data_IF_735699697638
#
_entry.id   IF_735699697638
#
_cell.length_a   1.000
_cell.length_b   1.000
_cell.length_c   1.000
_cell.angle_alpha   90.00
_cell.angle_beta   90.00
_cell.angle_gamma   90.00
#
_symmetry.space_group_name_H-M   'P 1'
#
loop_
_entity.id
_entity.type
_entity.pdbx_description
1 polymer ?
#
# COMPACT_ATOMS: atom_id res chain seq x y z
N UNK A 1 -5.16 12.70 -12.93
CA UNK A 1 -6.81 13.38 -12.54
C UNK A 1 -7.46 12.20 -12.55
N UNK A 2 -8.58 12.32 -11.19
CA UNK A 2 -9.79 10.57 -11.53
C UNK A 2 -10.77 10.84 -11.96
N UNK A 3 -11.59 9.35 -13.04
CA UNK A 3 -12.57 10.01 -13.34
C UNK A 3 -13.42 10.71 -13.30
N UNK A 4 -14.03 11.46 -12.06
CA UNK A 4 -14.87 12.20 -11.95
C UNK A 4 -14.19 13.13 -11.96
N UNK A 5 -12.97 13.62 -12.13
CA UNK A 5 -12.53 15.27 -12.79
C UNK A 5 -11.69 15.89 -11.51
N UNK A 6 -12.05 14.97 -10.67
CA UNK A 6 -11.15 15.51 -9.03
C UNK A 6 -9.11 15.51 -9.84
N UNK A 7 -9.03 16.41 -9.15
CA UNK A 7 -7.41 16.36 -9.24
C UNK A 7 -7.10 16.31 -7.75
N UNK A 8 -6.12 15.28 -8.05
CA UNK A 8 -5.45 14.68 -7.03
C UNK A 8 -3.97 15.27 -6.43
N UNK A 9 -2.88 15.55 -7.53
CA UNK A 9 -2.28 16.35 -7.39
C UNK A 9 -1.78 17.08 -8.89
N UNK A 10 -1.06 17.91 -8.71
CA UNK A 10 0.09 18.31 -10.45
C UNK A 10 0.84 16.83 -10.82
N UNK A 11 0.56 16.57 -12.09
CA UNK A 11 1.56 15.67 -12.94
C UNK A 11 3.14 15.65 -12.07
N UNK A 12 3.96 16.82 -12.31
CA UNK A 12 5.24 17.55 -11.36
C UNK A 12 6.02 17.01 -12.95
N UNK A 13 7.14 16.58 -12.49
CA UNK A 13 7.94 16.21 -13.76
C UNK A 13 8.18 14.91 -13.81
N UNK A 14 6.88 13.94 -13.68
CA UNK A 14 6.94 12.82 -13.92
C UNK A 14 7.38 12.34 -15.69
N UNK A 15 6.77 13.00 -16.18
CA UNK A 15 6.67 12.75 -17.95
C UNK A 15 8.24 13.27 -18.06
N UNK A 16 8.62 14.31 -17.46
CA UNK A 16 10.07 14.64 -17.96
C UNK A 16 10.82 14.04 -17.73
N UNK A 17 10.94 13.41 -16.41
CA UNK A 17 11.99 12.18 -16.19
C UNK A 17 11.59 10.95 -16.98
N UNK A 18 10.29 10.39 -17.09
CA UNK A 18 10.29 9.66 -18.16
C UNK A 18 10.65 9.22 -19.51
N UNK A 19 10.83 10.43 -19.97
CA UNK A 19 10.73 10.93 -21.61
C UNK A 19 12.67 11.12 -21.56
N UNK A 20 13.38 11.43 -20.16
CA UNK A 20 14.61 11.26 -20.53
C UNK A 20 15.26 10.27 -20.49
N UNK A 21 14.69 9.19 -19.57
CA UNK A 21 14.78 7.68 -19.52
C UNK A 21 14.74 7.07 -21.02
N UNK A 22 14.24 7.48 -22.13
CA UNK A 22 14.38 6.62 -23.24
C UNK A 22 15.10 7.46 -24.02
N UNK A 23 15.98 8.40 -24.10
CA UNK A 23 16.96 9.31 -24.66
C UNK A 23 18.33 8.52 -23.99
N UNK A 24 18.32 8.43 -23.02
CA UNK A 24 20.12 8.42 -22.32
C UNK A 24 19.91 7.09 -22.97
N UNK A 25 21.01 6.85 -22.94
CA UNK A 25 21.40 5.26 -23.32
C UNK A 25 21.74 4.45 -22.24
N UNK A 26 21.36 3.06 -21.84
CA UNK A 26 21.07 2.18 -20.68
C UNK A 26 20.13 2.91 -19.86
N UNK A 27 19.59 4.15 -20.04
CA UNK A 27 18.30 4.36 -18.99
C UNK A 27 17.04 3.93 -18.86
N UNK A 28 16.54 3.76 -17.95
CA UNK A 28 14.93 3.14 -17.93
C UNK A 28 14.23 3.73 -16.59
N UNK A 29 12.78 3.23 -17.64
CA UNK A 29 11.26 4.03 -16.35
C UNK A 29 10.96 2.88 -16.01
N UNK A 30 11.25 3.22 -14.68
CA UNK A 30 10.67 1.80 -13.56
C UNK A 30 9.17 2.78 -12.90
N UNK A 31 8.18 2.62 -13.16
CA UNK A 31 6.64 2.54 -12.65
C UNK A 31 6.90 1.70 -11.47
N UNK A 32 7.00 1.71 -9.98
CA UNK A 32 6.62 1.15 -9.14
C UNK A 32 4.98 1.84 -8.70
N UNK A 33 3.92 0.57 -8.31
CA UNK A 33 2.78 0.37 -7.68
C UNK A 33 2.46 -0.29 -7.06
N UNK A 34 1.24 -0.38 -5.51
CA UNK A 34 0.29 -1.42 -5.47
C UNK A 34 -0.54 -2.22 -6.44
N UNK A 35 -0.55 -3.08 -6.50
CA UNK A 35 -1.51 -4.28 -7.60
C UNK A 35 -2.82 -3.61 -7.07
N UNK A 36 -3.15 -3.13 -5.75
CA UNK A 36 -4.35 -2.88 -4.94
C UNK A 36 -4.68 -1.38 -4.51
N UNK A 37 -5.60 -1.03 -3.94
CA UNK A 37 -5.70 0.02 -3.49
C UNK A 37 -7.21 0.42 -2.58
N UNK A 38 -7.57 0.01 -1.48
CA UNK A 38 -8.51 0.51 -0.68
C UNK A 38 -9.15 2.07 -1.21
N UNK A 39 -10.50 2.00 -1.33
CA UNK A 39 -11.47 3.44 -1.52
C UNK A 39 -12.75 3.23 -0.92
N UNK A 40 -13.48 3.92 0.18
CA UNK A 40 -14.52 4.14 0.11
C UNK A 40 -14.90 2.29 0.94
N UNK A 41 -13.84 2.13 1.64
CA UNK A 41 -14.49 0.37 2.19
C UNK A 41 -14.24 -0.34 1.51
N UNK A 42 -14.18 -0.55 -0.38
CA UNK A 42 -13.94 -1.67 -1.24
C UNK A 42 -12.77 -1.58 -1.54
N UNK A 43 -12.38 -2.75 -1.81
CA UNK A 43 -10.79 -3.08 -2.44
C UNK A 43 -10.86 -2.81 -4.24
N UNK A 44 -10.10 -1.86 -4.72
CA UNK A 44 -9.86 -2.27 -6.23
C UNK A 44 -8.79 -2.13 -6.61
N UNK A 45 -8.42 -2.93 -8.07
CA UNK A 45 -7.06 -2.86 -8.65
C UNK A 45 -6.71 -1.61 -9.32
N UNK A 46 -5.05 -1.48 -9.53
CA UNK A 46 -4.65 0.02 -9.46
C UNK A 46 -4.29 -0.70 -11.25
N UNK A 47 -4.40 -2.17 -11.45
CA UNK A 47 -4.07 -2.22 -12.87
C UNK A 47 -5.65 -2.65 -13.33
N UNK A 48 -5.88 -1.21 -14.08
CA UNK A 48 -7.09 -1.05 -14.37
C UNK A 48 -7.03 -1.32 -16.69
N UNK A 49 -8.06 -1.77 -17.57
CA UNK A 49 -8.27 -2.29 -18.60
C UNK A 49 -8.25 -0.56 -18.88
N UNK A 50 -8.67 0.64 -18.82
CA UNK A 50 -8.95 1.73 -19.72
C UNK A 50 -8.64 2.71 -17.53
N UNK A 51 -8.11 3.85 -18.14
CA UNK A 51 -7.86 4.75 -17.18
C UNK A 51 -8.15 6.52 -17.82
N UNK A 52 -9.18 6.99 -17.35
CA UNK A 52 -9.72 8.88 -17.85
C UNK A 52 -8.88 9.54 -17.90
N UNK A 53 -7.33 9.78 -17.41
CA UNK A 53 -6.23 10.72 -17.47
C UNK A 53 -4.76 9.83 -17.71
N UNK A 54 -4.65 9.68 -19.22
CA UNK A 54 -3.33 9.92 -19.25
C UNK A 54 -2.40 10.92 -19.37
N UNK A 55 -1.01 10.40 -18.15
CA UNK A 55 0.01 11.02 -17.97
C UNK A 55 1.48 10.74 -18.37
N UNK A 56 1.88 9.69 -18.86
CA UNK A 56 2.32 9.05 -19.75
C UNK A 56 1.91 8.38 -20.59
N UNK A 57 2.70 8.84 -21.95
CA UNK A 57 1.76 7.71 -23.46
C UNK A 57 2.09 6.74 -23.37
N UNK A 58 1.48 5.85 -23.87
CA UNK A 58 1.65 4.38 -24.05
C UNK A 58 3.13 3.97 -24.77
N UNK A 59 3.63 4.81 -25.53
CA UNK A 59 5.34 4.75 -26.36
C UNK A 59 6.39 5.19 -25.46
N UNK A 60 5.85 5.68 -23.72
CA UNK A 60 6.84 5.61 -23.47
C UNK A 60 6.70 4.52 -22.05
N UNK A 61 5.80 3.78 -22.44
CA UNK A 61 6.23 2.78 -21.01
C UNK A 61 6.89 2.13 -21.19
N UNK A 62 7.54 1.23 -20.10
CA UNK A 62 9.02 1.10 -20.46
C UNK A 62 9.12 -0.30 -18.87
N UNK A 63 9.27 -0.11 -17.50
CA UNK A 63 8.79 -1.07 -16.61
C UNK A 63 7.85 -0.88 -15.78
N UNK A 64 7.17 -1.45 -15.53
CA UNK A 64 5.82 -1.66 -14.46
C UNK A 64 6.00 -2.78 -12.72
N UNK A 65 6.58 -2.28 -11.61
CA UNK A 65 6.01 -3.48 -10.96
C UNK A 65 5.25 -2.87 -9.78
N UNK A 66 4.91 -4.32 -9.00
CA UNK A 66 3.86 -4.19 -8.34
C UNK A 66 4.61 -5.80 -7.62
N UNK A 67 3.56 -5.66 -5.79
CA UNK A 67 4.14 -6.50 -5.22
C UNK A 67 4.14 -7.82 -5.72
N UNK A 68 3.77 -8.58 -6.53
CA UNK A 68 3.84 -9.65 -7.11
C UNK A 68 4.67 -9.67 -8.78
N UNK A 69 5.38 -8.78 -8.69
CA UNK A 69 6.73 -9.01 -9.63
C UNK A 69 6.87 -8.01 -10.64
N UNK A 70 6.99 -8.06 -12.46
CA UNK A 70 7.75 -6.83 -13.02
C UNK A 70 7.00 -7.27 -14.13
N UNK A 71 6.70 -6.41 -14.91
CA UNK A 71 6.23 -6.08 -16.00
C UNK A 71 7.22 -5.23 -17.06
N UNK A 72 8.04 -5.90 -17.99
CA UNK A 72 8.87 -5.54 -18.91
C UNK A 72 8.18 -4.59 -19.71
N UNK A 73 7.92 -3.59 -20.46
CA UNK A 73 6.78 -3.39 -21.98
C UNK A 73 7.76 -2.82 -22.21
N UNK A 74 8.74 -2.06 -22.92
CA UNK A 74 9.39 -1.55 -23.75
C UNK A 74 9.41 -2.72 -25.00
N UNK A 75 9.57 -1.71 -26.09
CA UNK A 75 8.98 -2.46 -27.30
C UNK A 75 8.05 -3.68 -27.53
N UNK A 76 7.23 -4.21 -26.56
CA UNK A 76 6.56 -5.09 -26.70
C UNK A 76 5.72 -4.76 -27.37
N UNK A 77 4.70 -5.99 -28.07
CA UNK A 77 3.53 -6.29 -28.84
C UNK A 77 2.41 -5.78 -27.46
N UNK A 78 1.65 -5.21 -28.81
CA UNK A 78 0.27 -4.94 -27.34
C UNK A 78 -0.41 -5.80 -26.83
N UNK A 79 -0.56 -6.97 -27.33
CA UNK A 79 -0.85 -8.28 -26.21
C UNK A 79 0.14 -8.79 -25.02
N UNK A 80 1.24 -8.69 -25.37
CA UNK A 80 1.98 -8.78 -24.39
C UNK A 80 2.22 -7.73 -23.52
N UNK A 81 1.77 -6.98 -23.87
CA UNK A 81 1.91 -5.83 -22.77
C UNK A 81 0.44 -5.70 -21.66
N UNK A 82 -0.76 -6.31 -22.73
CA UNK A 82 -1.93 -7.02 -21.75
C UNK A 82 -1.33 -7.98 -20.76
N UNK A 83 -1.06 -9.35 -21.55
CA UNK A 83 -0.39 -10.53 -20.74
C UNK A 83 0.31 -9.95 -19.43
N UNK A 84 1.42 -9.52 -19.95
CA UNK A 84 2.17 -8.75 -18.84
C UNK A 84 1.95 -8.12 -17.70
N UNK A 85 1.13 -7.13 -17.65
CA UNK A 85 0.23 -6.11 -17.00
C UNK A 85 -0.96 -7.04 -15.97
N UNK A 86 -1.47 -7.80 -16.82
CA UNK A 86 -2.23 -9.38 -16.11
C UNK A 86 -1.27 -9.92 -15.11
N UNK A 87 -0.66 -10.26 -15.72
CA UNK A 87 0.58 -11.41 -14.49
C UNK A 87 0.89 -10.80 -13.55
N UNK A 88 1.35 -9.87 -13.12
CA UNK A 88 1.36 -8.86 -12.31
C UNK A 88 0.67 -8.15 -11.54
N UNK A 89 -1.04 -8.24 -11.69
CA UNK A 89 -2.06 -7.94 -11.07
C UNK A 89 -2.44 -9.28 -10.15
N UNK A 90 -3.24 -8.18 -9.11
CA UNK A 90 -3.72 -9.13 -8.03
C UNK A 90 -4.80 -9.73 -8.50
N UNK A 91 -4.47 -11.63 -8.17
CA UNK A 91 -5.61 -12.54 -8.44
C UNK A 91 -6.79 -12.09 -8.54
N UNK A 92 -7.39 -11.68 -7.36
CA UNK A 92 -8.87 -11.28 -7.38
C UNK A 92 -9.23 -10.90 -9.00
N UNK A 93 -8.19 -9.84 -9.90
CA UNK A 93 -8.58 -9.02 -10.51
C UNK A 93 -8.56 -9.51 -12.04
N UNK A 94 -7.40 -10.55 -12.22
CA UNK A 94 -6.92 -11.38 -13.35
C UNK A 94 -7.82 -11.42 -14.34
N UNK A 95 -8.25 -12.70 -13.78
CA UNK A 95 -9.64 -12.98 -14.71
C UNK A 95 -10.61 -12.24 -15.39
N UNK A 96 -11.03 -10.85 -14.75
CA UNK A 96 -11.75 -9.86 -15.18
C UNK A 96 -10.84 -8.94 -16.10
N UNK A 97 -9.85 -8.60 -15.69
CA UNK A 97 -9.01 -7.85 -16.64
C UNK A 97 -8.43 -8.66 -17.90
N UNK A 98 -8.27 -10.24 -17.83
CA UNK A 98 -7.96 -10.94 -19.28
C UNK A 98 -9.52 -11.04 -20.22
N UNK A 99 -10.81 -11.12 -19.48
CA UNK A 99 -12.34 -11.03 -20.29
C UNK A 99 -12.40 -9.59 -20.83
N UNK A 100 -11.93 -8.36 -20.43
CA UNK A 100 -11.75 -7.51 -20.80
C UNK A 100 -10.86 -7.17 -22.06
N UNK A 101 -9.91 -7.81 -22.12
CA UNK A 101 -9.09 -7.72 -22.81
C UNK A 101 -9.19 -8.51 -24.13
N UNK A 102 -10.10 -9.70 -23.70
CA UNK A 102 -10.49 -10.93 -24.80
C UNK A 102 -11.97 -9.75 -25.54
N UNK A 103 -12.35 -9.66 -24.92
CA UNK A 103 -13.59 -8.87 -25.76
C UNK A 103 -12.92 -7.59 -26.39
N UNK A 104 -11.99 -7.13 -25.92
CA UNK A 104 -11.54 -5.79 -26.63
C UNK A 104 -10.58 -6.48 -27.98
N UNK A 105 -10.67 -7.36 -28.10
CA UNK A 105 -9.36 -8.25 -29.16
C UNK A 105 -7.91 -7.85 -29.00
N UNK A 106 -7.65 -7.99 -27.62
CA UNK A 106 -6.55 -7.22 -27.22
C UNK A 106 -5.18 -8.51 -27.18
N UNK A 107 -6.20 -9.22 -26.39
CA UNK A 107 -5.96 -10.55 -26.38
C UNK A 107 -6.44 -11.79 -27.10
N UNK A 108 -5.37 -13.04 -27.28
CA UNK A 108 -6.06 -14.08 -28.13
C UNK A 108 -7.18 -14.92 -27.06
N UNK A 109 -8.34 -15.11 -27.87
CA UNK A 109 -9.50 -15.56 -26.77
C UNK A 109 -9.74 -17.39 -26.22
N UNK A 110 -8.62 -17.81 -26.65
CA UNK A 110 -7.96 -18.97 -26.34
C UNK A 110 -7.03 -19.15 -25.55
N UNK A 111 -6.36 -18.01 -25.00
CA UNK A 111 -5.23 -18.04 -23.62
C UNK A 111 -5.96 -17.92 -22.66
N UNK A 112 -5.43 -18.67 -21.28
CA UNK A 112 -5.61 -19.00 -20.24
C UNK A 112 -4.55 -18.57 -19.34
N UNK A 113 -4.79 -17.93 -18.35
CA UNK A 113 -4.35 -17.70 -17.06
C UNK A 113 -3.53 -18.71 -16.72
N UNK A 114 -1.88 -18.96 -16.95
CA UNK A 114 -1.02 -19.76 -16.38
C UNK A 114 -1.10 -20.18 -14.69
N UNK A 115 -1.33 -21.36 -14.36
CA UNK A 115 -1.06 -21.46 -12.67
C UNK A 115 -0.54 -20.70 -12.05
N UNK A 116 0.76 -20.11 -12.68
CA UNK A 116 1.84 -19.69 -11.67
C UNK A 116 1.64 -18.31 -11.69
N UNK A 117 0.71 -17.97 -12.00
CA UNK A 117 0.24 -16.37 -12.70
C UNK A 117 -0.93 -15.92 -11.31
N UNK A 118 -1.39 -17.30 -11.13
CA UNK A 118 -2.74 -17.14 -9.81
C UNK A 118 -2.78 -17.20 -8.57
N UNK A 119 -1.23 -16.87 -8.16
CA UNK A 119 -0.82 -16.84 -6.90
C UNK A 119 -0.58 -15.57 -6.32
N UNK A 120 -1.20 -14.66 -7.58
CA UNK A 120 -0.66 -13.52 -6.43
C UNK A 120 -1.60 -12.19 -5.91
N UNK A 121 -1.51 -12.97 -4.59
CA UNK A 121 -2.33 -12.85 -3.05
C UNK A 121 -1.22 -12.30 -1.93
N UNK A 122 -1.76 -11.38 -1.08
CA UNK A 122 -1.29 -10.58 -0.08
C UNK A 122 -0.86 -11.86 0.77
N UNK A 123 -1.59 -13.06 0.63
CA UNK A 123 -1.36 -14.50 1.72
C UNK A 123 0.08 -14.80 1.36
N UNK A 124 0.10 -14.63 0.11
CA UNK A 124 1.03 -15.61 -0.72
C UNK A 124 3.10 -14.79 -0.41
N UNK A 125 2.37 -13.63 -0.63
CA UNK A 125 3.45 -12.28 -0.22
C UNK A 125 4.11 -12.29 0.91
N UNK A 126 3.06 -12.40 1.86
CA UNK A 126 3.46 -12.51 3.19
C UNK A 126 4.19 -13.90 3.50
N UNK A 127 3.78 -15.05 3.24
CA UNK A 127 4.36 -16.23 2.88
C UNK A 127 5.80 -16.78 2.43
N UNK A 128 5.47 -16.03 1.40
CA UNK A 128 7.43 -15.94 0.96
C UNK A 128 8.09 -14.72 1.72
N UNK A 129 7.46 -13.84 2.14
CA UNK A 129 8.42 -12.93 3.10
C UNK A 129 8.80 -13.34 4.51
N UNK A 130 7.90 -13.89 5.28
CA UNK A 130 7.67 -14.74 6.37
C UNK A 130 8.95 -16.48 6.12
N UNK A 131 9.58 -16.59 5.34
CA UNK A 131 10.34 -17.70 5.01
C UNK A 131 11.78 -17.64 6.25
N UNK A 132 12.02 -18.58 7.21
CA UNK A 132 13.59 -18.17 7.63
C UNK A 132 14.91 -17.59 7.04
N UNK A 133 15.02 -16.16 8.02
CA UNK A 133 15.90 -15.80 6.98
C UNK A 133 15.50 -14.32 6.42
N UNK A 134 14.48 -14.44 5.71
CA UNK A 134 14.25 -13.33 4.89
C UNK A 134 13.51 -11.97 6.00
N UNK A 135 12.88 -12.26 6.98
CA UNK A 135 12.83 -11.22 8.27
C UNK A 135 13.78 -10.35 8.33
N UNK A 136 14.89 -11.00 8.48
CA UNK A 136 16.72 -9.69 9.00
C UNK A 136 16.84 -9.29 7.74
N UNK A 137 16.38 -9.51 6.38
CA UNK A 137 16.54 -9.56 5.26
C UNK A 137 16.17 -8.08 4.68
N UNK A 138 15.00 -8.18 5.21
CA UNK A 138 14.16 -7.28 4.21
C UNK A 138 13.30 -6.08 6.28
N UNK A 139 14.64 -5.49 6.40
CA UNK A 139 13.71 -4.90 7.69
C UNK A 139 12.99 -3.25 7.40
N UNK A 140 12.09 -2.50 7.90
CA UNK A 140 11.09 -1.85 7.24
C UNK A 140 12.23 -0.72 6.51
N UNK A 141 13.78 -0.61 7.60
CA UNK A 141 14.40 0.72 7.22
C UNK A 141 15.42 0.11 6.28
N UNK A 142 15.70 -0.40 5.08
CA UNK A 142 16.94 -0.67 5.10
C UNK A 142 17.89 -0.05 5.00
N UNK A 143 17.75 1.25 4.65
CA UNK A 143 18.81 2.78 4.50
C UNK A 143 18.83 3.60 5.54
N UNK A 144 18.19 2.76 6.60
CA UNK A 144 17.98 3.61 7.82
C UNK A 144 16.87 4.85 8.26
N UNK A 145 16.44 5.33 8.76
CA UNK A 145 15.34 6.38 8.91
C UNK A 145 15.97 7.54 9.97
N UNK A 146 15.29 8.09 10.16
CA UNK A 146 15.12 9.78 11.34
C UNK A 146 14.36 9.00 12.74
N UNK A 147 13.66 8.21 12.11
CA UNK A 147 12.40 8.10 13.02
C UNK A 147 13.48 7.34 14.41
N UNK A 148 13.04 7.15 15.34
CA UNK A 148 13.05 6.45 16.74
C UNK A 148 12.51 5.13 16.98
N UNK A 149 13.19 4.31 17.24
CA UNK A 149 11.84 3.09 17.44
C UNK A 149 10.58 3.29 18.40
N UNK A 150 10.55 3.99 18.99
CA UNK A 150 9.29 4.50 19.54
C UNK A 150 8.52 5.24 18.59
N UNK A 151 9.18 6.06 17.47
CA UNK A 151 8.09 6.91 17.08
C UNK A 151 7.94 5.89 15.38
N UNK A 152 8.52 4.91 15.45
CA UNK A 152 8.02 3.89 14.20
C UNK A 152 6.94 2.25 15.48
N UNK A 153 6.90 2.68 16.23
CA UNK A 153 5.94 2.11 17.32
C UNK A 153 4.62 2.55 16.77
N UNK A 154 4.97 3.98 17.31
CA UNK A 154 3.87 4.90 17.17
C UNK A 154 2.70 5.46 16.23
N UNK A 155 3.79 4.82 15.16
CA UNK A 155 3.61 5.31 13.73
C UNK A 155 2.60 4.37 12.93
N UNK A 156 3.15 3.33 13.79
CA UNK A 156 2.13 1.51 13.54
C UNK A 156 0.81 1.64 13.66
N UNK A 157 1.05 2.06 14.88
CA UNK A 157 -0.52 2.34 15.96
C UNK A 157 -1.02 3.58 15.51
N UNK A 158 -0.47 4.38 15.47
CA UNK A 158 -1.26 5.65 14.15
C UNK A 158 -2.13 5.59 13.23
N UNK A 159 -1.66 4.40 12.51
CA UNK A 159 -2.15 4.20 11.12
C UNK A 159 -3.06 2.89 11.04
N UNK A 160 -2.74 2.31 12.11
CA UNK A 160 -4.15 1.06 12.56
C UNK A 160 -5.18 2.00 12.97
N UNK A 161 -4.76 3.14 14.12
CA UNK A 161 -6.32 3.46 14.30
C UNK A 161 -6.62 4.46 13.36
N UNK A 162 -6.13 5.18 12.77
CA UNK A 162 -6.05 5.88 11.06
C UNK A 162 -7.82 5.14 10.79
N UNK A 163 -6.75 3.65 10.17
CA UNK A 163 -7.98 2.71 9.23
C UNK A 163 -9.24 2.07 10.12
N UNK A 164 -9.32 1.98 11.51
CA UNK A 164 -10.18 1.94 11.95
C UNK A 164 -11.26 2.54 11.83
N UNK A 165 -10.95 4.07 12.48
CA UNK A 165 -11.98 5.26 12.55
C UNK A 165 -12.17 5.57 10.94
N UNK A 166 -11.54 5.49 9.78
CA UNK A 166 -12.36 5.57 8.48
C UNK A 166 -13.58 5.85 7.98
N UNK A 167 -14.15 4.91 9.05
CA UNK A 167 -16.18 5.16 8.38
C UNK A 167 -16.63 5.47 9.67
N UNK A 168 -18.31 5.94 9.31
CA UNK A 168 -18.76 6.66 10.82
C UNK A 168 -19.07 5.72 11.77
N UNK A 169 -19.07 4.51 11.62
CA UNK A 169 -19.20 3.05 12.15
C UNK A 169 -17.74 2.78 13.13
N UNK A 170 -16.80 2.76 12.51
CA UNK A 170 -15.90 1.85 13.24
C UNK A 170 -15.09 3.45 14.13
N UNK A 171 -15.50 4.41 13.65
CA UNK A 171 -15.02 5.79 14.22
C UNK A 171 -15.65 5.56 15.92
N UNK A 172 -16.96 5.52 15.86
CA UNK A 172 -18.30 5.20 16.85
C UNK A 172 -17.63 3.92 17.64
N UNK A 173 -17.24 2.90 17.43
CA UNK A 173 -16.38 1.52 17.31
C UNK A 173 -15.28 1.47 18.59
N UNK A 174 -14.68 2.20 17.69
CA UNK A 174 -13.32 2.82 17.89
C UNK A 174 -13.11 3.73 19.40
N UNK A 175 -13.93 4.52 19.16
CA UNK A 175 -13.87 5.51 20.55
C UNK A 175 -14.37 4.96 21.90
N UNK A 176 -15.45 3.92 21.82
CA UNK A 176 -16.04 3.41 22.84
C UNK A 176 -15.63 1.60 23.19
N UNK A 177 -14.32 1.23 22.18
CA UNK A 177 -13.13 0.41 22.68
C UNK A 177 -12.48 1.12 24.13
N UNK A 178 -11.87 2.60 23.12
CA UNK A 178 -11.03 2.86 23.40
C UNK A 178 -11.44 3.57 25.31
N UNK A 179 -12.53 4.13 25.35
CA UNK A 179 -13.33 4.22 26.57
C UNK A 179 -13.22 3.19 27.05
N UNK A 180 -13.14 2.47 27.26
CA UNK A 180 -13.30 0.78 28.28
C UNK A 180 -11.73 0.02 28.17
N UNK A 181 -11.08 0.84 27.25
CA UNK A 181 -9.55 0.17 27.16
C UNK A 181 -8.85 0.25 28.81
N UNK A 182 -8.77 -0.05 29.65
CA UNK A 182 -7.65 0.14 30.81
C UNK A 182 -6.79 0.81 31.05
N UNK A 183 -6.73 2.13 31.74
CA UNK A 183 -5.64 3.20 31.51
C UNK A 183 -4.34 2.51 31.90
N UNK A 184 -3.34 1.64 30.80
CA UNK A 184 -2.35 1.69 31.67
C UNK A 184 -1.00 2.59 30.77
N UNK A 185 -1.13 3.59 31.32
CA UNK A 185 -0.22 4.70 31.07
C UNK A 185 0.93 4.71 31.54
N UNK A 186 1.56 3.78 32.54
CA UNK A 186 2.24 3.65 33.31
C UNK A 186 3.74 2.73 32.35
N UNK A 187 2.12 1.68 30.97
CA UNK A 187 3.96 0.45 30.55
C UNK A 187 3.84 1.06 29.36
N UNK A 188 3.13 2.86 28.42
CA UNK A 188 3.20 2.91 27.40
C UNK A 188 3.65 4.36 27.60
N UNK A 189 4.51 4.59 28.79
CA UNK A 189 4.83 5.92 28.65
C UNK A 189 5.60 6.78 27.83
N UNK A 190 6.60 6.31 27.32
CA UNK A 190 7.37 6.24 26.70
C UNK A 190 6.92 7.14 25.27
N UNK A 191 5.99 6.52 24.94
CA UNK A 191 4.81 6.92 23.95
C UNK A 191 4.12 7.65 24.10
N UNK A 192 3.61 7.87 25.24
CA UNK A 192 2.79 8.82 25.46
C UNK A 192 3.48 10.44 25.79
N UNK A 193 4.43 10.47 26.13
CA UNK A 193 5.63 11.18 26.18
C UNK A 193 6.04 11.62 25.21
N UNK A 194 6.79 10.45 23.82
CA UNK A 194 7.13 11.21 22.55
C UNK A 194 5.79 12.17 21.51
N UNK A 195 4.03 11.52 22.16
CA UNK A 195 2.87 12.05 21.52
C UNK A 195 2.68 13.26 22.88
N UNK A 196 3.08 13.89 23.84
CA UNK A 196 2.70 15.24 24.37
C UNK A 196 1.64 14.94 25.47
N UNK A 197 1.24 13.24 25.77
CA UNK A 197 0.27 12.87 26.20
C UNK A 197 0.20 12.81 27.75
N UNK A 198 1.80 12.77 28.12
CA UNK A 198 1.46 12.27 29.60
C UNK A 198 0.68 12.85 30.59
N UNK A 199 0.45 13.89 30.62
CA UNK A 199 0.68 15.06 31.30
C UNK A 199 -1.55 15.52 30.91
N UNK A 200 -2.05 14.85 30.46
CA UNK A 200 -3.01 15.06 29.44
C UNK A 200 -4.14 15.62 30.34
N UNK A 201 -4.84 17.24 30.17
CA UNK A 201 -5.21 17.97 31.57
C UNK A 201 -6.67 18.04 30.81
N UNK A 202 -6.45 18.23 29.91
CA UNK A 202 -8.26 18.56 28.66
C UNK A 202 -9.11 17.00 28.29
N UNK A 203 -10.36 17.39 28.30
CA UNK A 203 -11.13 16.36 27.95
C UNK A 203 -10.81 15.23 26.20
N UNK A 204 -10.29 16.51 25.72
CA UNK A 204 -10.05 15.98 24.31
C UNK A 204 -8.19 15.43 24.69
N UNK A 205 -7.61 15.73 24.99
CA UNK A 205 -6.25 14.92 25.35
C UNK A 205 -6.08 13.59 26.42
N UNK A 206 -7.01 13.76 26.78
CA UNK A 206 -7.58 12.30 27.94
C UNK A 206 -7.98 11.34 27.29
N UNK A 207 -8.77 11.97 25.95
CA UNK A 207 -9.61 10.76 25.28
C UNK A 207 -8.39 10.61 23.65
N UNK A 208 -7.25 10.99 23.40
CA UNK A 208 -6.26 11.12 22.60
C UNK A 208 -5.23 10.50 23.24
N UNK A 209 -5.31 10.05 24.16
CA UNK A 209 -4.15 9.19 25.04
C UNK A 209 -4.70 7.83 24.92
N UNK A 210 -6.50 7.74 25.57
CA UNK A 210 -7.02 6.37 25.44
C UNK A 210 -6.75 5.95 24.45
N UNK A 211 -6.80 6.73 22.64
CA UNK A 211 -7.16 6.16 21.78
C UNK A 211 -5.75 5.82 20.83
N UNK A 212 -4.55 6.45 21.80
CA UNK A 212 -3.30 6.30 21.26
C UNK A 212 -2.69 4.66 22.24
N UNK A 213 -3.21 4.45 23.84
CA UNK A 213 -2.78 3.42 24.13
C UNK A 213 -4.06 2.04 23.87
N UNK A 214 -5.05 2.17 22.73
CA UNK A 214 -5.71 1.60 22.59
C UNK A 214 -4.98 0.99 21.04
N UNK A 215 -4.89 2.09 20.15
CA UNK A 215 -3.83 1.58 19.00
C UNK A 215 -2.72 0.56 19.42
N UNK A 216 -1.94 1.30 20.30
CA UNK A 216 -0.68 0.23 20.80
C UNK A 216 -0.99 -0.96 21.32
N UNK A 217 -2.32 -1.43 22.06
CA UNK A 217 -2.70 -2.40 21.86
C UNK A 217 -2.67 -3.35 21.12
N UNK A 218 -3.23 -2.93 20.09
CA UNK A 218 -3.89 -3.64 18.67
C UNK A 218 -2.60 -3.98 17.98
N UNK A 219 -1.52 -3.88 17.97
CA UNK A 219 -0.31 -3.82 17.56
C UNK A 219 0.27 -4.78 18.30
N UNK A 220 0.19 -5.07 19.69
CA UNK A 220 0.73 -5.74 20.32
C UNK A 220 2.48 -5.11 20.90
N UNK A 221 2.27 -3.51 20.56
CA UNK A 221 3.58 -2.98 21.07
C UNK A 221 3.91 -3.12 22.60
N UNK A 222 5.96 -3.00 22.45
CA UNK A 222 6.20 -3.70 23.80
C UNK A 222 6.31 -2.66 24.71
N UNK A 223 6.76 -2.73 25.60
CA UNK A 223 6.26 -1.98 27.21
C UNK A 223 6.85 -0.97 26.91
N UNK A 224 7.27 0.19 27.76
CA UNK A 224 8.22 1.30 27.47
C UNK A 224 9.87 0.97 28.05
N UNK A 225 10.06 -0.03 28.61
CA UNK A 225 11.15 -0.96 29.12
C UNK A 225 11.88 -2.15 28.29
N UNK A 226 10.94 -1.87 27.30
CA UNK A 226 11.48 -2.95 25.93
C UNK A 226 11.12 -4.47 26.23
N UNK A 227 10.33 -4.48 27.09
CA UNK A 227 10.17 -6.26 27.40
C UNK A 227 8.63 -6.31 26.65
N UNK A 228 8.82 -7.57 25.83
CA UNK A 228 7.81 -8.01 25.07
C UNK A 228 6.41 -8.86 25.85
#
# INVERSE_FOLDING_TARGET
GLEDGRVVSGVGGQYNFVAMAHELPGARSILCLRATRQSGGAMASNIVFSYGHCTIPRHLRDIVITEYGIADLRGQPDEQVYLRLIRIADSRFQEELLKQAQKAGKVDPSFRLPDEWQGNTPESVRGAVSLPGMGQAFPAFPFGCDFTDEELVLGRALKALKAATSTRRGKLATLWRALRTPEQAATYRSYLERMGLNSARGLRERMDRKLVIHGLREINAPDSDGKA
#
